data_IF_716601849789
#
_entry.id   IF_716601849789
#
_cell.length_a   1.000
_cell.length_b   1.000
_cell.length_c   1.000
_cell.angle_alpha   90.00
_cell.angle_beta   90.00
_cell.angle_gamma   90.00
#
_symmetry.space_group_name_H-M   'P 1'
#
loop_
_entity.id
_entity.type
_entity.pdbx_description
1 polymer ?
#
# COMPACT_ATOMS: atom_id res chain seq x y z
N UNK A 1 -30.26 -5.36 -31.80
CA UNK A 1 -29.64 -4.54 -32.94
C UNK A 1 -27.94 -4.15 -31.80
N UNK A 2 -26.92 -3.97 -32.24
CA UNK A 2 -25.68 -3.90 -31.22
C UNK A 2 -25.47 -3.04 -31.04
N UNK A 3 -25.85 -2.11 -30.46
CA UNK A 3 -25.51 -0.18 -30.10
C UNK A 3 -24.14 -0.50 -29.71
N UNK A 4 -22.89 0.88 -29.92
CA UNK A 4 -22.01 1.16 -29.40
C UNK A 4 -22.13 1.43 -27.95
N UNK A 5 -21.01 0.83 -26.96
CA UNK A 5 -21.09 1.85 -25.76
C UNK A 5 -19.90 2.55 -25.29
N UNK A 6 -18.80 2.55 -26.09
CA UNK A 6 -17.68 3.52 -26.13
C UNK A 6 -18.27 4.89 -26.54
N UNK A 7 -18.22 6.02 -25.95
CA UNK A 7 -17.94 7.36 -25.97
C UNK A 7 -17.62 7.59 -27.14
N UNK A 8 -16.79 7.25 -27.64
CA UNK A 8 -16.06 7.73 -28.75
C UNK A 8 -16.67 7.04 -30.33
N UNK A 9 -16.99 5.85 -29.68
CA UNK A 9 -17.85 5.26 -30.82
C UNK A 9 -19.09 5.51 -31.08
N UNK A 10 -20.21 5.92 -30.07
CA UNK A 10 -21.52 6.85 -30.20
C UNK A 10 -21.26 8.03 -30.76
N UNK A 11 -20.07 8.64 -30.11
CA UNK A 11 -19.97 9.77 -31.53
C UNK A 11 -19.81 9.64 -32.52
N UNK A 12 -18.90 8.66 -33.37
CA UNK A 12 -19.24 8.58 -34.41
C UNK A 12 -19.98 8.19 -35.08
N UNK A 13 -20.63 7.20 -34.42
CA UNK A 13 -22.14 6.74 -35.03
C UNK A 13 -23.03 8.00 -34.63
N UNK A 14 -22.93 9.07 -33.77
CA UNK A 14 -24.19 9.64 -34.14
C UNK A 14 -23.64 10.41 -35.18
N UNK A 15 -22.65 10.82 -35.85
CA UNK A 15 -22.15 11.66 -37.09
C UNK A 15 -22.86 11.13 -38.24
N UNK A 16 -22.40 9.64 -38.65
CA UNK A 16 -22.78 9.39 -39.40
C UNK A 16 -24.34 9.08 -39.34
N UNK A 17 -25.08 9.01 -38.42
CA UNK A 17 -26.43 8.90 -38.09
C UNK A 17 -26.77 10.61 -38.97
N UNK A 18 -26.70 11.00 -38.44
CA UNK A 18 -26.68 12.96 -38.65
C UNK A 18 -26.65 12.85 -39.61
N UNK A 19 -25.02 12.46 -40.73
CA UNK A 19 -24.99 12.61 -42.10
C UNK A 19 -25.81 11.75 -43.03
N UNK A 20 -26.49 10.81 -42.54
CA UNK A 20 -27.46 9.99 -43.37
C UNK A 20 -28.63 10.30 -43.88
N UNK A 21 -29.58 10.88 -42.46
CA UNK A 21 -30.34 11.38 -42.09
C UNK A 21 -30.65 12.84 -42.95
N UNK A 22 -29.52 13.55 -43.22
CA UNK A 22 -29.44 15.14 -44.10
C UNK A 22 -29.36 14.47 -45.59
N UNK A 23 -28.52 13.40 -45.98
CA UNK A 23 -28.28 13.06 -46.80
C UNK A 23 -28.93 12.37 -47.96
N UNK A 24 -29.99 11.29 -47.02
CA UNK A 24 -30.63 10.60 -47.97
C UNK A 24 -32.23 10.71 -47.87
N UNK A 25 -32.81 10.98 -49.34
CA UNK A 25 -34.38 11.24 -49.32
C UNK A 25 -34.93 9.96 -48.96
N UNK A 26 -34.46 8.58 -48.58
CA UNK A 26 -35.64 7.76 -48.03
C UNK A 26 -36.01 7.60 -46.83
N UNK A 27 -35.96 8.96 -45.98
CA UNK A 27 -36.07 8.90 -44.58
C UNK A 27 -36.78 9.99 -44.18
N UNK A 28 -37.49 10.72 -44.90
CA UNK A 28 -38.37 12.20 -44.58
C UNK A 28 -38.68 12.92 -43.57
N UNK A 29 -39.07 11.61 -42.86
CA UNK A 29 -39.98 12.35 -41.22
C UNK A 29 -39.28 11.23 -39.92
N UNK A 30 -37.88 11.67 -39.79
CA UNK A 30 -37.22 10.80 -38.53
C UNK A 30 -37.92 11.39 -37.36
N UNK A 31 -38.27 10.11 -36.40
CA UNK A 31 -39.34 10.29 -34.76
C UNK A 31 -38.29 11.76 -34.46
N UNK A 32 -36.55 12.08 -34.43
CA UNK A 32 -36.08 12.99 -33.83
C UNK A 32 -35.84 13.54 -34.97
N UNK A 33 -35.78 15.01 -34.97
CA UNK A 33 -35.55 15.44 -35.93
C UNK A 33 -33.66 16.19 -35.96
N UNK A 34 -33.36 16.21 -37.12
CA UNK A 34 -31.68 16.03 -37.28
C UNK A 34 -31.00 17.42 -36.71
N UNK A 35 -31.40 18.18 -36.14
CA UNK A 35 -31.26 19.40 -35.78
C UNK A 35 -31.16 19.19 -33.83
N UNK A 36 -31.96 18.29 -33.48
CA UNK A 36 -32.45 18.16 -32.11
C UNK A 36 -31.17 17.00 -31.99
N UNK A 37 -30.53 16.06 -32.78
CA UNK A 37 -29.88 15.16 -33.00
C UNK A 37 -28.09 16.06 -32.77
N UNK A 38 -28.53 17.07 -33.67
CA UNK A 38 -27.19 17.82 -33.68
C UNK A 38 -26.90 18.51 -32.27
N UNK A 39 -28.00 19.06 -31.62
CA UNK A 39 -27.88 19.52 -30.33
C UNK A 39 -27.20 18.96 -29.26
N UNK A 40 -28.05 17.37 -29.16
CA UNK A 40 -27.69 16.50 -28.20
C UNK A 40 -26.10 16.17 -28.34
N UNK A 41 -25.79 15.97 -29.70
CA UNK A 41 -24.31 15.47 -30.12
C UNK A 41 -23.53 16.65 -29.49
N UNK A 42 -23.49 18.05 -29.77
CA UNK A 42 -22.97 19.27 -29.71
C UNK A 42 -22.54 19.27 -28.16
N UNK A 43 -23.78 18.75 -27.36
CA UNK A 43 -23.88 19.56 -25.79
C UNK A 43 -22.96 18.14 -24.93
N UNK A 44 -23.41 16.70 -25.52
CA UNK A 44 -22.34 15.69 -25.53
C UNK A 44 -20.60 16.51 -25.72
N UNK A 45 -20.58 16.80 -26.44
CA UNK A 45 -18.94 16.66 -26.97
C UNK A 45 -18.79 17.97 -25.93
N UNK A 46 -19.29 18.93 -25.85
CA UNK A 46 -18.85 20.13 -24.61
C UNK A 46 -18.81 19.72 -23.58
N UNK A 47 -19.69 18.99 -23.17
CA UNK A 47 -19.20 18.18 -21.69
C UNK A 47 -18.45 17.04 -21.81
N UNK A 48 -18.04 16.65 -22.14
CA UNK A 48 -17.16 15.68 -22.80
C UNK A 48 -15.86 16.63 -22.86
N UNK A 49 -15.05 17.53 -23.42
CA UNK A 49 -14.59 18.42 -23.33
C UNK A 49 -14.58 18.98 -22.27
N UNK A 50 -15.34 19.91 -21.26
CA UNK A 50 -15.16 20.40 -19.91
C UNK A 50 -14.57 19.01 -18.66
N UNK A 51 -14.77 17.81 -18.92
CA UNK A 51 -15.27 17.03 -18.05
C UNK A 51 -13.18 16.93 -17.97
N UNK A 52 -12.67 16.69 -19.48
CA UNK A 52 -11.56 16.49 -19.17
C UNK A 52 -10.50 17.83 -18.81
N UNK A 53 -11.13 18.79 -18.96
CA UNK A 53 -10.27 20.36 -18.58
C UNK A 53 -10.49 20.50 -16.84
N UNK A 54 -11.73 19.91 -16.60
CA UNK A 54 -11.76 19.90 -14.66
C UNK A 54 -10.81 18.67 -14.53
N UNK A 55 -10.63 17.88 -14.68
CA UNK A 55 -9.76 16.67 -14.71
C UNK A 55 -8.28 17.28 -14.31
N UNK A 56 -8.05 18.06 -15.58
CA UNK A 56 -6.38 18.85 -15.82
C UNK A 56 -6.54 20.05 -14.80
N UNK A 57 -7.30 20.64 -14.72
CA UNK A 57 -7.28 21.69 -13.28
C UNK A 57 -7.26 20.67 -12.04
N UNK A 58 -7.77 19.60 -11.84
CA UNK A 58 -7.91 19.36 -10.60
C UNK A 58 -6.54 18.91 -10.44
N UNK A 59 -5.55 18.04 -11.33
CA UNK A 59 -4.40 17.20 -11.43
C UNK A 59 -3.64 18.78 -10.95
N UNK A 60 -3.20 19.65 -11.87
CA UNK A 60 -2.55 20.91 -11.80
C UNK A 60 -2.59 21.48 -10.21
N UNK A 61 -3.65 21.61 -9.80
CA UNK A 61 -4.06 22.27 -7.99
C UNK A 61 -3.57 21.42 -7.04
N UNK A 62 -3.48 19.63 -7.62
CA UNK A 62 -3.01 18.86 -6.45
C UNK A 62 -1.47 18.73 -6.57
N UNK A 63 -0.82 19.29 -7.72
CA UNK A 63 0.35 19.29 -7.74
C UNK A 63 1.17 20.30 -7.47
N UNK A 64 0.41 21.55 -7.75
CA UNK A 64 0.54 22.97 -6.84
C UNK A 64 0.92 22.73 -5.64
N UNK A 65 -0.42 22.35 -4.92
CA UNK A 65 -0.53 22.04 -3.47
C UNK A 65 0.62 21.36 -3.09
N UNK A 66 1.16 20.19 -4.00
CA UNK A 66 2.14 19.42 -3.38
C UNK A 66 3.62 20.54 -3.02
N UNK A 67 3.75 20.68 -4.28
CA UNK A 67 4.63 21.87 -4.55
C UNK A 67 5.38 22.92 -3.74
N UNK A 68 3.76 23.48 -3.05
CA UNK A 68 4.00 24.30 -2.19
C UNK A 68 4.37 23.93 -0.72
N UNK A 69 4.25 22.54 -0.43
CA UNK A 69 4.08 22.25 0.61
C UNK A 69 5.37 21.57 0.68
N UNK A 70 6.46 21.23 -0.32
CA UNK A 70 7.77 20.93 -0.66
C UNK A 70 8.40 22.04 -0.08
N UNK A 71 8.12 23.11 -1.05
CA UNK A 71 8.64 24.63 -0.85
C UNK A 71 8.83 25.25 0.54
N UNK A 72 7.81 24.94 1.52
CA UNK A 72 7.37 25.58 2.93
C UNK A 72 8.37 24.76 3.87
N UNK A 73 8.39 23.07 3.47
CA UNK A 73 9.35 22.17 4.39
C UNK A 73 10.44 22.53 3.73
N UNK A 74 10.68 22.96 2.95
CA UNK A 74 12.31 23.34 2.49
C UNK A 74 12.98 24.23 3.40
N UNK A 75 12.03 25.29 3.67
CA UNK A 75 12.46 27.16 3.84
C UNK A 75 12.52 26.63 5.73
N UNK A 76 11.22 25.83 6.23
CA UNK A 76 11.29 25.32 7.45
C UNK A 76 12.88 24.75 8.21
N UNK A 77 13.26 23.68 7.14
CA UNK A 77 14.44 23.20 7.49
C UNK A 77 15.70 23.94 7.26
N UNK A 78 15.50 24.94 6.44
CA UNK A 78 16.67 25.87 6.53
C UNK A 78 16.47 26.38 7.58
N UNK A 79 15.41 27.12 7.90
CA UNK A 79 15.18 27.86 9.49
C UNK A 79 15.81 26.94 10.36
N UNK A 80 15.35 25.73 10.89
CA UNK A 80 15.63 24.75 11.74
C UNK A 80 17.09 24.43 11.94
N UNK A 81 18.31 24.38 10.28
CA UNK A 81 19.76 24.56 10.51
C UNK A 81 19.95 25.51 11.58
N UNK A 82 19.33 26.22 10.55
CA UNK A 82 20.40 27.96 11.42
C UNK A 82 19.91 28.30 13.00
N UNK A 83 19.09 27.55 13.60
CA UNK A 83 18.59 27.36 15.00
C UNK A 83 19.60 26.57 15.64
N UNK A 84 19.90 25.40 15.37
CA UNK A 84 20.26 24.47 15.65
C UNK A 84 22.01 25.05 15.62
N UNK A 85 22.38 25.20 14.73
CA UNK A 85 24.03 26.03 14.71
C UNK A 85 24.06 27.45 15.66
N UNK A 86 22.70 27.97 16.03
CA UNK A 86 22.58 29.28 16.65
C UNK A 86 22.66 28.17 18.25
N UNK A 87 22.07 27.39 18.56
CA UNK A 87 21.31 26.65 19.64
C UNK A 87 22.36 26.42 20.29
N UNK A 88 23.63 25.72 19.75
CA UNK A 88 25.17 24.58 20.01
C UNK A 88 24.70 23.77 21.03
N UNK A 89 24.07 22.98 20.26
CA UNK A 89 23.39 22.12 21.22
C UNK A 89 22.26 22.09 22.48
N UNK A 90 21.88 23.58 22.87
CA UNK A 90 21.15 23.95 23.67
C UNK A 90 19.76 23.36 23.31
N UNK A 91 19.54 22.37 23.95
CA UNK A 91 17.88 21.49 23.31
C UNK A 91 16.84 22.40 23.69
N UNK A 92 16.91 23.25 25.43
CA UNK A 92 16.38 24.11 25.60
C UNK A 92 15.86 25.54 24.53
N UNK A 93 16.89 25.68 23.97
CA UNK A 93 16.43 26.96 22.72
C UNK A 93 15.27 26.08 21.73
N UNK A 94 16.07 24.93 21.16
CA UNK A 94 15.04 24.49 20.32
C UNK A 94 13.99 23.91 20.60
N UNK A 95 13.50 23.78 21.71
CA UNK A 95 12.34 23.77 22.30
C UNK A 95 11.35 24.38 21.78
N UNK A 96 12.00 25.64 22.46
CA UNK A 96 11.03 27.26 22.27
C UNK A 96 10.35 27.17 20.66
N UNK A 97 10.82 26.27 19.44
CA UNK A 97 10.82 26.47 18.32
C UNK A 97 9.60 25.45 17.97
N UNK A 98 8.91 24.62 19.40
CA UNK A 98 8.19 23.66 19.56
C UNK A 98 9.17 22.44 18.37
N UNK A 99 10.20 22.41 18.04
CA UNK A 99 10.93 21.83 17.88
C UNK A 99 12.10 20.92 19.18
N UNK A 100 11.00 19.99 19.30
CA UNK A 100 11.35 19.11 20.14
C UNK A 100 12.58 18.34 20.53
N UNK A 101 13.39 18.23 21.55
CA UNK A 101 14.76 17.58 21.54
C UNK A 101 14.26 16.24 20.37
N UNK A 102 15.18 15.81 19.48
CA UNK A 102 15.00 15.12 18.42
C UNK A 102 14.75 13.71 19.16
N UNK A 103 13.58 12.92 19.13
CA UNK A 103 13.04 12.02 19.59
C UNK A 103 14.47 11.15 20.06
N UNK A 104 14.91 10.91 20.82
CA UNK A 104 16.34 10.15 21.24
C UNK A 104 15.81 9.15 20.78
N UNK A 105 16.26 8.71 19.70
CA UNK A 105 15.94 6.79 19.71
C UNK A 105 16.30 6.05 20.88
N UNK A 106 15.40 5.60 21.83
CA UNK A 106 15.82 4.78 22.38
C UNK A 106 17.33 3.81 22.04
N UNK A 107 18.09 3.56 22.82
CA UNK A 107 19.29 2.83 22.47
C UNK A 107 18.68 1.42 21.56
N UNK A 108 19.39 1.18 20.85
CA UNK A 108 19.21 -0.05 20.01
C UNK A 108 18.34 -0.94 20.70
N UNK A 109 17.16 -1.14 20.09
CA UNK A 109 16.49 -2.60 21.06
C UNK A 109 16.32 -3.39 19.96
N UNK A 110 16.17 -4.33 20.34
CA UNK A 110 16.10 -6.16 19.84
C UNK A 110 14.62 -5.54 19.53
N UNK A 111 14.09 -6.75 18.12
CA UNK A 111 12.55 -6.38 18.18
C UNK A 111 12.11 -6.95 19.53
N UNK A 112 10.52 -6.70 19.83
CA UNK A 112 9.41 -7.48 20.22
C UNK A 112 9.17 -8.89 19.91
N UNK A 113 8.65 -9.07 21.55
CA UNK A 113 7.56 -10.71 20.60
C UNK A 113 6.98 -10.72 19.70
N UNK A 114 7.10 -11.24 18.40
CA UNK A 114 5.97 -11.56 17.42
C UNK A 114 4.64 -12.26 18.45
N UNK A 115 3.59 -12.01 17.29
CA UNK A 115 2.04 -12.17 18.46
C UNK A 115 1.49 -13.19 17.57
N UNK A 116 0.69 -13.56 18.59
CA UNK A 116 -0.59 -14.66 17.05
C UNK A 116 -0.15 -15.52 16.72
N UNK A 117 1.20 -16.49 16.67
CA UNK A 117 1.61 -17.43 15.68
C UNK A 117 0.70 -18.59 15.73
N UNK A 118 0.10 -19.14 14.82
CA UNK A 118 -0.62 -20.16 14.25
C UNK A 118 -0.54 -20.94 13.14
N UNK A 119 -1.22 -22.21 13.18
CA UNK A 119 -0.83 -23.15 11.96
C UNK A 119 -2.11 -23.31 10.94
N UNK A 120 -2.16 -22.41 9.77
CA UNK A 120 -3.25 -21.71 8.78
C UNK A 120 -3.24 -23.31 8.16
N UNK A 121 -2.63 -23.74 7.85
CA UNK A 121 -2.29 -25.27 7.05
C UNK A 121 -1.76 -26.45 7.36
N UNK A 122 -2.00 -27.48 7.00
CA UNK A 122 -0.71 -28.59 7.09
C UNK A 122 -1.44 -29.79 6.83
N UNK A 123 -0.54 -30.13 5.72
CA UNK A 123 -0.60 -31.51 5.27
C UNK A 123 1.00 -32.53 6.09
N UNK A 124 0.88 -33.63 4.95
CA UNK A 124 2.44 -34.83 5.53
C UNK A 124 3.41 -34.60 4.76
N UNK A 125 4.08 -33.69 5.77
CA UNK A 125 5.35 -33.44 5.90
C UNK A 125 5.30 -31.75 4.95
N UNK A 126 4.44 -30.99 5.60
CA UNK A 126 4.45 -29.46 4.98
C UNK A 126 3.25 -28.72 5.82
N UNK A 127 3.78 -27.37 5.90
CA UNK A 127 2.57 -26.31 7.18
C UNK A 127 2.71 -25.39 6.56
N UNK A 128 1.72 -24.63 7.12
CA UNK A 128 1.82 -22.58 6.51
C UNK A 128 1.83 -22.31 8.03
N UNK A 129 2.42 -21.46 8.24
CA UNK A 129 2.18 -20.62 9.11
C UNK A 129 2.19 -19.24 8.99
N UNK A 130 1.39 -18.23 10.32
CA UNK A 130 1.01 -16.96 10.13
C UNK A 130 1.42 -16.63 11.42
N UNK A 131 1.74 -15.38 11.36
CA UNK A 131 2.42 -14.33 12.95
C UNK A 131 1.82 -12.77 12.61
N UNK A 132 1.84 -12.47 13.80
CA UNK A 132 1.93 -10.64 13.82
C UNK A 132 3.03 -10.59 14.01
N UNK A 133 3.13 -9.17 14.09
CA UNK A 133 4.70 -8.33 13.88
C UNK A 133 4.60 -7.66 15.79
N UNK A 134 5.53 -7.47 16.10
CA UNK A 134 5.90 -7.30 17.41
C UNK A 134 5.04 -6.09 17.91
N UNK A 135 4.24 -5.85 18.85
CA UNK A 135 3.77 -4.53 19.09
C UNK A 135 4.90 -3.57 19.90
N UNK A 136 5.82 -3.62 20.54
CA UNK A 136 7.01 -3.05 20.46
C UNK A 136 8.53 -3.24 20.47
N UNK A 137 9.42 -2.51 20.94
CA UNK A 137 10.83 -2.88 21.12
C UNK A 137 11.14 -2.60 19.21
N UNK A 138 12.56 -2.98 19.04
CA UNK A 138 13.24 -1.97 18.05
C UNK A 138 12.64 -2.56 16.19
N UNK A 139 12.50 -2.07 15.54
CA UNK A 139 12.40 -2.51 13.58
C UNK A 139 12.89 -4.03 13.53
N UNK A 140 11.87 -4.91 13.32
CA UNK A 140 12.62 -6.29 12.65
C UNK A 140 12.77 -6.02 11.37
N UNK A 141 13.98 -5.98 11.40
CA UNK A 141 14.68 -6.88 9.99
C UNK A 141 14.05 -7.79 9.30
N UNK A 142 13.90 -9.17 9.85
CA UNK A 142 13.60 -10.32 9.38
C UNK A 142 12.86 -11.28 10.91
N UNK A 143 12.17 -12.29 10.42
CA UNK A 143 11.71 -13.51 11.04
C UNK A 143 12.54 -14.68 10.90
N UNK A 144 13.19 -15.82 12.59
CA UNK A 144 14.15 -16.88 12.54
C UNK A 144 11.99 -17.55 12.73
N UNK A 145 12.58 -18.62 11.86
CA UNK A 145 11.64 -19.66 12.59
C UNK A 145 12.18 -20.66 12.89
N UNK A 146 11.93 -20.83 14.41
CA UNK A 146 12.71 -22.40 14.85
C UNK A 146 11.61 -23.48 15.12
N UNK A 147 12.29 -24.49 15.16
CA UNK A 147 11.31 -25.78 15.60
C UNK A 147 12.39 -26.95 16.52
N UNK A 148 11.55 -27.35 17.36
CA UNK A 148 12.02 -28.97 18.17
C UNK A 148 11.02 -30.00 18.23
N UNK A 149 11.99 -31.17 18.31
CA UNK A 149 11.02 -32.24 18.23
C UNK A 149 10.56 -32.98 19.26
N UNK A 150 10.63 -32.44 20.55
CA UNK A 150 10.29 -32.43 21.83
C UNK A 150 10.05 -31.47 22.79
N UNK A 151 9.56 -31.26 23.80
CA UNK A 151 9.38 -29.92 24.48
C UNK A 151 10.66 -29.27 25.63
N UNK A 152 11.86 -30.60 25.93
CA UNK A 152 12.93 -30.64 26.19
C UNK A 152 14.07 -30.43 25.13
N UNK A 153 13.84 -30.53 24.10
CA UNK A 153 15.00 -30.73 22.82
C UNK A 153 15.54 -29.15 22.19
N UNK A 154 16.37 -29.15 21.82
CA UNK A 154 17.07 -27.81 21.25
C UNK A 154 16.44 -26.86 19.99
N UNK A 155 16.08 -26.05 19.90
CA UNK A 155 15.71 -24.86 19.05
C UNK A 155 16.30 -25.27 17.62
N UNK A 156 16.04 -25.63 16.90
CA UNK A 156 16.98 -25.59 15.36
C UNK A 156 16.08 -24.57 14.43
N UNK A 157 16.71 -23.73 13.54
CA UNK A 157 16.44 -22.72 12.77
C UNK A 157 16.40 -23.20 11.63
N UNK A 158 14.78 -23.60 11.47
CA UNK A 158 14.74 -23.89 9.84
C UNK A 158 14.44 -23.17 8.80
N UNK A 159 14.26 -21.87 8.91
CA UNK A 159 13.90 -20.53 8.24
C UNK A 159 14.32 -19.36 8.53
N UNK A 160 14.35 -17.91 7.12
CA UNK A 160 14.52 -16.69 7.80
C UNK A 160 13.41 -15.82 6.56
N UNK A 161 12.76 -15.21 7.10
CA UNK A 161 11.53 -14.27 6.53
C UNK A 161 11.49 -12.82 6.68
N UNK A 162 11.06 -12.38 5.47
CA UNK A 162 10.48 -10.86 5.79
C UNK A 162 9.50 -10.88 6.08
N UNK A 163 8.34 -11.40 5.39
CA UNK A 163 7.04 -11.36 5.78
C UNK A 163 6.67 -12.07 7.32
N UNK A 164 5.22 -12.18 7.47
CA UNK A 164 4.35 -12.70 8.55
C UNK A 164 4.17 -13.68 8.30
N UNK A 165 4.41 -14.68 7.42
CA UNK A 165 3.70 -15.76 7.18
C UNK A 165 5.14 -16.76 6.23
N UNK A 166 4.99 -18.06 6.27
CA UNK A 166 6.14 -18.80 6.50
C UNK A 166 5.26 -20.55 5.96
N UNK A 167 5.68 -20.95 4.32
CA UNK A 167 5.27 -22.33 4.42
C UNK A 167 6.58 -23.24 4.34
N UNK A 168 6.43 -24.05 5.32
CA UNK A 168 7.76 -25.28 5.45
C UNK A 168 7.33 -26.32 5.07
N UNK A 169 8.43 -26.61 3.80
CA UNK A 169 8.70 -28.03 3.12
C UNK A 169 9.23 -28.82 3.94
N UNK A 170 9.54 -30.16 3.26
CA UNK A 170 10.15 -31.15 3.60
C UNK A 170 9.93 -31.52 5.38
N UNK A 171 9.21 -31.25 6.15
CA UNK A 171 9.18 -31.56 7.41
C UNK A 171 8.53 -33.57 7.88
N UNK A 172 9.46 -33.30 9.13
CA UNK A 172 9.47 -34.81 9.47
C UNK A 172 7.88 -35.51 9.85
N UNK A 173 7.70 -36.55 9.12
CA UNK A 173 6.56 -37.60 9.43
C UNK A 173 6.13 -38.09 10.66
N UNK A 174 5.07 -37.76 11.05
CA UNK A 174 4.77 -38.97 12.36
C UNK A 174 5.38 -38.47 13.48
N UNK A 175 5.64 -37.14 13.11
CA UNK A 175 6.74 -36.77 14.47
C UNK A 175 5.86 -35.15 15.24
N UNK A 176 6.12 -35.29 16.83
CA UNK A 176 4.96 -34.06 16.85
C UNK A 176 5.91 -33.15 16.66
N UNK A 177 5.88 -31.85 16.10
CA UNK A 177 7.02 -31.07 15.89
C UNK A 177 6.42 -29.61 16.78
N UNK A 178 7.31 -28.76 17.24
CA UNK A 178 6.82 -27.44 17.71
C UNK A 178 7.38 -26.30 17.07
N UNK A 179 6.86 -24.98 16.75
CA UNK A 179 7.29 -24.13 16.15
C UNK A 179 7.23 -22.54 17.16
N UNK A 180 8.28 -21.93 16.88
CA UNK A 180 8.53 -20.59 17.59
C UNK A 180 8.94 -19.11 16.32
N UNK A 181 8.42 -18.54 16.56
CA UNK A 181 9.07 -17.26 15.59
C UNK A 181 9.91 -16.15 16.46
N UNK A 182 11.10 -15.88 16.28
CA UNK A 182 11.70 -14.88 16.63
C UNK A 182 12.01 -13.72 15.57
N UNK A 183 11.45 -12.19 16.12
CA UNK A 183 12.00 -11.25 15.01
C UNK A 183 13.35 -10.78 15.07
N UNK A 184 13.88 -10.33 14.48
CA UNK A 184 15.47 -10.35 14.05
C UNK A 184 15.68 -8.92 13.50
N UNK A 185 16.74 -8.26 14.35
CA UNK A 185 17.38 -6.88 13.79
C UNK A 185 19.09 -6.89 13.72
N UNK A 186 19.45 -5.89 13.49
CA UNK A 186 20.70 -5.59 13.39
C UNK A 186 21.48 -5.38 15.11
N UNK A 187 20.40 -5.33 16.13
CA UNK A 187 20.75 -5.16 17.74
C UNK A 187 21.04 -6.71 17.75
N UNK A 188 20.25 -7.79 17.73
CA UNK A 188 19.93 -8.83 17.94
C UNK A 188 18.46 -10.00 17.59
N UNK A 189 18.60 -10.70 18.08
CA UNK A 189 17.03 -11.88 17.91
C UNK A 189 16.13 -10.98 19.35
N UNK A 190 14.77 -10.72 19.00
CA UNK A 190 14.03 -10.67 20.10
C UNK A 190 13.26 -11.94 21.05
N UNK A 191 12.03 -11.95 21.90
CA UNK A 191 11.64 -12.58 22.59
C UNK A 191 10.60 -13.69 21.79
N UNK A 192 11.42 -15.13 21.65
CA UNK A 192 10.53 -15.56 20.81
C UNK A 192 8.72 -15.42 21.02
N UNK A 193 7.56 -15.76 19.82
CA UNK A 193 6.28 -15.87 20.21
C UNK A 193 5.84 -16.80 20.92
N UNK A 194 4.37 -16.99 21.18
CA UNK A 194 3.96 -18.21 21.60
C UNK A 194 4.28 -19.42 20.48
N UNK A 195 4.40 -21.22 21.17
CA UNK A 195 4.71 -21.90 20.46
C UNK A 195 3.35 -22.67 19.86
N UNK A 196 3.63 -23.51 18.45
CA UNK A 196 2.19 -24.39 18.11
C UNK A 196 3.07 -25.50 17.75
N UNK A 197 2.17 -26.78 18.33
CA UNK A 197 2.40 -28.02 18.21
C UNK A 197 1.66 -28.27 17.00
N UNK A 198 2.28 -29.51 16.04
CA UNK A 198 1.98 -29.85 14.57
C UNK A 198 2.01 -31.48 14.92
N UNK A 199 2.12 -32.72 14.54
CA UNK A 199 1.95 -33.45 14.14
C UNK A 199 1.49 -33.28 12.70
N UNK A 200 2.82 -33.91 12.16
CA UNK A 200 2.86 -34.23 10.14
C UNK A 200 2.71 -35.68 9.62
#
# INVERSE_FOLDING_TARGET
>A
MNFPHREAEIRALAQNIIAGLTENADFPNPPIAVSELRNLLDAFINQSDAQVAAQAAAQQATEGKRDAQDRLVSAMKTNLHYAEDAAQGNDAKLAVLGWGARANPGPPAVPGQPRLLETVQQSAGWLHLDWKRPASGGIVSYYTVKRRERAEGDWTAVGTFIETEATLNNQKRGKELEFCVVAVNRTGEGVPSNSVSVVL
#
